data_IF_017986597865
#
_entry.id   IF_017986597865
#
_cell.length_a   1.000
_cell.length_b   1.000
_cell.length_c   1.000
_cell.angle_alpha   90.00
_cell.angle_beta   90.00
_cell.angle_gamma   90.00
#
_symmetry.space_group_name_H-M   'P 1'
#
loop_
_entity.id
_entity.type
_entity.pdbx_description
1 polymer ?
#
# COMPACT_ATOMS: atom_id res chain seq x y z
N UNK A 1 -10.34 7.17 1.09
CA UNK A 1 -8.90 7.01 1.78
C UNK A 1 -8.47 8.11 2.32
N UNK A 2 -7.27 8.05 2.33
CA UNK A 2 -6.36 8.72 3.12
C UNK A 2 -7.01 11.03 3.22
N UNK A 3 -7.54 11.29 1.85
CA UNK A 3 -8.57 12.19 2.04
C UNK A 3 -9.68 12.72 2.56
N UNK A 4 -10.36 11.09 2.90
CA UNK A 4 -11.89 10.84 3.59
C UNK A 4 -11.35 11.33 5.04
N UNK A 5 -10.20 10.45 5.69
CA UNK A 5 -9.67 10.55 7.10
C UNK A 5 -8.41 11.39 7.42
N UNK A 6 -8.47 12.57 7.17
CA UNK A 6 -7.36 13.74 7.38
C UNK A 6 -6.41 13.63 7.87
N UNK A 7 -7.42 13.09 9.21
CA UNK A 7 -6.35 13.02 10.23
C UNK A 7 -5.69 11.56 10.56
N UNK A 8 -5.81 10.72 9.72
CA UNK A 8 -5.10 9.59 10.03
C UNK A 8 -3.49 9.45 9.32
N UNK A 9 -2.66 8.76 10.56
CA UNK A 9 -1.57 9.16 10.00
C UNK A 9 -0.75 8.78 8.22
N UNK A 10 -0.18 9.70 7.81
CA UNK A 10 0.17 8.98 6.17
C UNK A 10 1.62 8.22 6.63
N UNK A 11 1.04 6.42 5.69
CA UNK A 11 2.24 5.50 6.10
C UNK A 11 3.71 6.26 5.15
N UNK A 12 4.47 6.00 5.77
CA UNK A 12 5.98 6.48 5.73
C UNK A 12 6.39 5.79 4.06
N UNK A 13 5.86 6.18 3.35
CA UNK A 13 6.40 6.77 1.78
C UNK A 13 6.94 7.47 1.53
N UNK A 14 7.78 7.66 0.54
CA UNK A 14 7.95 8.97 -0.39
C UNK A 14 7.70 9.24 -1.51
N UNK A 15 7.19 10.01 -1.66
CA UNK A 15 6.79 10.85 -3.01
C UNK A 15 7.29 10.31 -4.44
N UNK A 16 8.31 9.64 -4.55
CA UNK A 16 9.17 8.95 -5.58
C UNK A 16 8.80 7.69 -6.00
N UNK A 17 8.54 7.17 -4.56
CA UNK A 17 8.00 5.77 -4.48
C UNK A 17 6.71 5.17 -5.49
N UNK A 18 5.79 6.67 -5.82
CA UNK A 18 4.89 6.39 -6.81
C UNK A 18 5.00 6.62 -8.65
N UNK A 19 4.28 5.74 -8.74
CA UNK A 19 4.57 5.32 -10.77
C UNK A 19 3.87 6.57 -11.19
N UNK A 20 2.81 7.29 -11.08
CA UNK A 20 2.52 8.41 -11.74
C UNK A 20 2.47 9.35 -11.29
N UNK A 21 3.05 10.91 -11.80
CA UNK A 21 3.39 12.20 -11.39
C UNK A 21 2.46 12.63 -10.86
N UNK A 22 1.21 12.52 -11.52
CA UNK A 22 0.17 12.92 -10.28
C UNK A 22 -0.13 12.45 -8.69
N UNK A 23 0.09 11.50 -8.51
CA UNK A 23 0.24 10.66 -7.39
C UNK A 23 1.92 11.23 -6.59
N UNK A 24 2.67 11.46 -7.25
CA UNK A 24 3.57 12.25 -6.70
C UNK A 24 2.88 13.97 -6.10
N UNK A 25 2.63 14.27 -7.07
CA UNK A 25 2.18 15.77 -6.20
C UNK A 25 1.40 15.62 -5.72
N UNK A 26 0.38 14.71 -5.34
CA UNK A 26 -0.99 14.73 -4.61
C UNK A 26 -0.41 14.34 -3.59
N UNK A 27 0.51 13.50 -3.24
CA UNK A 27 1.45 13.11 -1.77
C UNK A 27 2.23 13.91 -1.29
N UNK A 28 2.51 14.84 -2.09
CA UNK A 28 3.57 15.91 -1.58
C UNK A 28 2.82 16.89 -1.02
N UNK A 29 1.51 17.07 -1.38
CA UNK A 29 0.81 18.09 -0.76
C UNK A 29 -0.03 17.42 0.24
N UNK A 30 -0.22 16.39 -0.04
CA UNK A 30 -0.65 15.84 1.61
C UNK A 30 0.07 16.09 2.71
N UNK A 31 1.56 15.80 2.28
CA UNK A 31 2.49 15.55 3.36
C UNK A 31 3.10 16.75 3.95
N UNK A 32 2.74 17.89 2.95
CA UNK A 32 2.95 19.41 3.26
C UNK A 32 1.89 19.95 4.57
N UNK A 33 0.72 19.45 4.03
CA UNK A 33 -0.55 20.22 4.63
C UNK A 33 -0.37 19.29 6.14
N UNK A 34 0.02 18.39 6.17
CA UNK A 34 0.48 17.64 7.29
C UNK A 34 0.71 18.07 8.51
N UNK A 35 2.35 18.47 7.84
CA UNK A 35 3.42 19.11 8.92
C UNK A 35 2.82 20.47 8.85
N UNK A 36 1.79 21.17 8.57
CA UNK A 36 1.23 22.19 8.87
C UNK A 36 -0.12 22.26 9.74
N UNK A 37 -0.02 21.11 10.24
CA UNK A 37 -1.39 20.63 11.15
C UNK A 37 -2.42 21.04 10.21
N UNK A 38 -2.83 21.10 9.34
CA UNK A 38 -3.96 21.34 8.33
C UNK A 38 -4.58 19.71 7.61
N UNK A 39 -5.76 20.00 8.05
CA UNK A 39 -6.68 18.51 7.55
C UNK A 39 -6.22 18.43 6.11
N UNK A 40 -6.25 17.32 5.65
CA UNK A 40 -6.48 16.57 4.08
C UNK A 40 -7.49 16.23 3.73
N UNK A 41 -8.72 17.16 3.82
CA UNK A 41 -9.56 17.30 2.87
C UNK A 41 -9.78 17.74 1.37
N UNK A 42 -10.61 17.02 0.73
CA UNK A 42 -10.56 17.29 -0.93
C UNK A 42 -10.58 19.13 -0.78
N UNK A 43 -10.99 20.22 -0.29
CA UNK A 43 -11.16 21.67 -0.23
C UNK A 43 -9.63 21.86 0.21
N UNK A 44 -8.99 21.67 0.95
CA UNK A 44 -7.87 22.33 1.76
C UNK A 44 -6.71 20.83 0.79
N UNK A 45 -7.09 20.35 0.05
CA UNK A 45 -6.02 19.70 -0.76
C UNK A 45 -5.57 20.79 -2.33
N UNK A 46 -7.08 21.47 -2.68
CA UNK A 46 -7.20 21.62 -4.28
C UNK A 46 -7.12 23.07 -3.86
N UNK A 47 -6.85 23.81 -2.70
CA UNK A 47 -6.32 25.06 -2.51
C UNK A 47 -4.63 25.13 -2.20
N UNK A 48 -4.49 24.08 -1.77
CA UNK A 48 -3.10 24.28 -1.36
C UNK A 48 -2.61 24.05 -3.03
N UNK A 49 -2.64 23.06 -3.91
CA UNK A 49 -1.88 22.68 -5.20
C UNK A 49 -2.60 23.87 -6.19
N UNK A 50 -3.20 24.70 -5.57
CA UNK A 50 -3.78 25.89 -6.65
C UNK A 50 -2.84 26.94 -6.00
N UNK A 51 -2.23 27.36 -5.04
CA UNK A 51 -1.65 28.36 -4.78
C UNK A 51 -0.10 28.01 -5.07
N UNK A 52 0.05 26.74 -5.14
CA UNK A 52 1.86 26.06 -5.88
C UNK A 52 1.41 26.35 -6.85
N UNK A 53 0.13 26.58 -8.00
CA UNK A 53 0.27 26.28 -9.02
C UNK A 53 0.03 24.77 -10.21
N UNK A 54 -0.05 24.02 -9.69
CA UNK A 54 0.74 22.54 -9.58
C UNK A 54 -1.01 21.81 -9.27
N UNK A 55 -2.15 22.84 -9.67
CA UNK A 55 -3.91 21.43 -9.92
C UNK A 55 -3.89 21.24 -10.94
N UNK A 56 -3.16 21.38 -12.45
CA UNK A 56 -3.04 20.50 -13.10
C UNK A 56 -2.49 19.96 -13.37
N UNK A 57 -0.93 19.86 -12.79
CA UNK A 57 -0.44 18.17 -13.13
C UNK A 57 -1.11 17.00 -11.94
N UNK A 58 -2.02 17.13 -11.64
CA UNK A 58 -3.38 16.23 -11.06
C UNK A 58 -4.22 16.23 -11.57
N UNK A 59 -4.50 16.49 -12.69
CA UNK A 59 -5.70 17.13 -13.54
C UNK A 59 -6.73 17.82 -13.45
N UNK A 60 -6.49 18.65 -12.64
CA UNK A 60 -7.14 19.73 -12.56
C UNK A 60 -8.18 19.49 -11.42
N UNK A 61 -9.15 20.27 -10.93
CA UNK A 61 -10.05 20.27 -10.30
C UNK A 61 -10.82 18.53 -10.36
N UNK A 62 -11.03 18.49 -11.60
CA UNK A 62 -11.94 17.05 -12.24
C UNK A 62 -11.14 15.45 -11.75
N UNK A 63 -9.77 16.41 -12.38
CA UNK A 63 -8.96 15.26 -11.86
C UNK A 63 -8.86 14.78 -10.31
N UNK A 64 -8.84 15.70 -9.55
CA UNK A 64 -8.36 15.37 -8.18
C UNK A 64 -9.85 14.76 -7.82
N UNK A 65 -10.95 15.50 -8.07
CA UNK A 65 -12.27 14.88 -7.69
C UNK A 65 -12.19 13.28 -8.15
N UNK A 66 -12.14 12.60 -8.88
CA UNK A 66 -11.56 11.25 -9.39
C UNK A 66 -10.63 10.75 -8.55
N UNK A 67 -9.90 11.22 -8.04
CA UNK A 67 -8.48 10.36 -7.42
C UNK A 67 -9.51 10.24 -6.12
N UNK A 68 -10.32 11.33 -5.64
CA UNK A 68 -10.85 11.36 -4.20
C UNK A 68 -11.84 10.47 -3.62
N UNK A 69 -13.08 10.19 -5.56
CA UNK A 69 -13.78 9.44 -5.65
C UNK A 69 -13.42 7.62 -5.35
N UNK A 70 -12.26 7.89 -6.12
CA UNK A 70 -11.39 6.30 -6.25
C UNK A 70 -10.85 6.10 -5.26
N UNK A 71 -10.77 6.80 -4.32
CA UNK A 71 -9.92 6.43 -2.73
C UNK A 71 -10.48 6.15 -2.03
N UNK A 72 -11.98 6.47 -2.23
CA UNK A 72 -13.14 6.40 -0.87
C UNK A 72 -13.17 4.95 -0.67
N UNK A 73 -13.08 4.15 -1.17
CA UNK A 73 -13.29 2.54 -0.56
C UNK A 73 -11.98 1.73 -0.19
N UNK A 74 -11.02 2.85 0.32
CA UNK A 74 -10.33 2.52 1.02
C UNK A 74 -10.20 2.00 2.29
N UNK A 75 -9.86 1.14 3.15
CA UNK A 75 -10.46 0.75 4.35
C UNK A 75 -9.20 1.42 5.07
N UNK A 76 -8.76 1.99 5.94
CA UNK A 76 -8.13 2.41 6.41
C UNK A 76 -6.67 1.34 7.35
N UNK A 77 -7.02 0.39 7.33
CA UNK A 77 -6.49 -0.97 8.22
C UNK A 77 -6.09 -1.71 6.93
N UNK A 78 -5.97 -1.22 5.60
CA UNK A 78 -5.34 -1.82 4.76
C UNK A 78 -3.93 -0.88 3.81
N UNK A 79 -4.23 0.42 5.26
CA UNK A 79 -3.12 1.29 4.10
C UNK A 79 -1.66 1.12 4.32
N UNK A 80 -1.23 0.08 5.55
CA UNK A 80 -0.03 -0.83 5.49
C UNK A 80 0.08 -1.72 4.31
N UNK A 81 -0.78 -2.78 4.15
CA UNK A 81 -0.34 -3.13 3.32
C UNK A 81 -0.58 -2.64 1.26
N UNK A 82 -0.94 -1.59 1.27
CA UNK A 82 -0.82 -0.78 -0.08
C UNK A 82 0.31 0.27 -0.19
N UNK A 83 1.20 0.56 1.36
CA UNK A 83 1.81 1.33 1.21
C UNK A 83 3.38 0.12 1.03
N UNK A 84 3.30 -1.05 1.51
CA UNK A 84 3.97 -1.98 1.13
C UNK A 84 4.50 -2.54 -0.19
N UNK A 85 2.74 -2.49 -0.91
CA UNK A 85 3.00 -3.18 -2.03
C UNK A 85 3.52 -1.99 -2.99
N UNK A 86 3.00 -0.58 -2.94
CA UNK A 86 3.76 0.63 -3.56
C UNK A 86 5.33 0.57 -3.39
N UNK A 87 5.69 0.30 -2.26
CA UNK A 87 7.51 0.18 -2.22
C UNK A 87 7.83 -0.46 -2.70
N UNK A 88 7.12 -1.74 -2.94
CA UNK A 88 7.77 -2.65 -4.17
C UNK A 88 7.69 -3.05 -5.10
N UNK A 89 6.54 -2.00 -6.04
CA UNK A 89 6.61 -1.77 -7.09
C UNK A 89 7.89 -0.70 -6.87
N UNK A 90 8.06 0.08 -6.40
CA UNK A 90 9.18 1.27 -6.73
C UNK A 90 10.17 0.88 -6.94
N UNK A 91 10.92 -0.25 -5.61
CA UNK A 91 11.92 -1.21 -5.72
C UNK A 91 12.50 -1.71 -6.90
N UNK A 92 11.21 -2.53 -7.11
CA UNK A 92 11.18 -3.21 -8.80
C UNK A 92 11.69 -2.47 -9.72
N UNK A 93 10.96 -1.59 -9.96
CA UNK A 93 11.28 -0.48 -11.19
C UNK A 93 12.71 0.41 -11.09
N UNK A 94 12.97 0.28 -9.66
CA UNK A 94 14.72 1.12 -9.97
C UNK A 94 15.58 -0.08 -9.83
N UNK A 95 15.32 -1.46 -9.75
CA UNK A 95 16.02 -2.81 -10.04
C UNK A 95 15.94 -2.78 -11.93
N UNK A 96 14.82 -2.68 -12.31
CA UNK A 96 14.93 -2.71 -13.82
C UNK A 96 15.68 -1.65 -14.20
N UNK A 97 15.41 -0.77 -13.97
CA UNK A 97 16.29 0.57 -14.38
C UNK A 97 17.86 0.72 -13.73
N UNK A 98 18.54 0.51 -13.40
CA UNK A 98 19.33 -0.06 -12.99
C UNK A 98 20.51 -1.41 -14.08
N UNK A 99 19.71 -2.30 -14.27
CA UNK A 99 19.54 -3.12 -15.05
C UNK A 99 19.70 -2.84 -16.32
N UNK A 100 19.19 -2.00 -16.87
CA UNK A 100 19.35 -1.28 -17.95
C UNK A 100 20.39 -0.68 -18.32
N UNK A 101 20.60 0.25 -17.38
CA UNK A 101 21.92 1.34 -17.47
C UNK A 101 22.94 0.41 -17.06
N UNK A 102 23.13 -0.71 -16.38
CA UNK A 102 24.23 -1.88 -16.54
C UNK A 102 24.70 -2.18 -17.91
N UNK A 103 23.53 -2.69 -18.80
CA UNK A 103 23.87 -3.19 -20.03
C UNK A 103 24.12 -2.34 -21.05
N UNK A 104 23.56 -0.92 -20.93
CA UNK A 104 23.98 0.22 -21.90
C UNK A 104 25.48 0.95 -21.30
N UNK A 105 25.65 0.82 -20.27
CA UNK A 105 26.65 1.91 -19.78
C UNK A 105 28.24 1.50 -19.19
N UNK A 106 28.46 -0.06 -19.37
CA UNK A 106 29.23 -0.66 -18.65
C UNK A 106 29.52 -0.62 -17.14
N UNK A 107 28.76 -0.38 -15.87
CA UNK A 107 28.89 0.28 -15.19
C UNK A 107 30.32 -0.40 -14.08
N UNK A 108 31.26 0.91 -13.34
CA UNK A 108 31.79 -0.52 -12.45
C UNK A 108 31.05 -0.89 -11.24
N UNK A 109 31.65 -1.79 -10.91
CA UNK A 109 30.68 -2.61 -9.45
C UNK A 109 30.72 -2.08 -8.05
N UNK A 110 31.56 -1.19 -7.74
CA UNK A 110 31.72 -0.36 -6.84
C UNK A 110 30.32 0.99 -7.05
N UNK A 111 29.97 1.29 -7.85
CA UNK A 111 28.77 2.47 -8.66
C UNK A 111 27.90 1.15 -8.40
N UNK A 112 27.66 0.26 -9.20
CA UNK A 112 26.48 -0.77 -8.91
C UNK A 112 25.63 -1.32 -7.03
N UNK A 113 26.73 -1.24 -6.33
CA UNK A 113 27.01 -1.74 -4.91
C UNK A 113 26.47 0.07 -4.11
N UNK A 114 26.73 0.80 -4.34
CA UNK A 114 26.36 1.74 -4.03
C UNK A 114 25.05 2.30 -4.43
N UNK A 115 24.75 1.94 -5.33
CA UNK A 115 23.20 2.38 -6.09
C UNK A 115 22.31 0.82 -5.44
N UNK A 116 22.71 -0.07 -4.90
CA UNK A 116 21.49 -0.94 -4.59
C UNK A 116 21.42 -0.87 -2.97
N UNK A 117 23.20 -0.06 -2.51
CA UNK A 117 22.27 -0.11 -0.93
C UNK A 117 21.87 1.36 -0.56
N UNK A 118 21.60 2.46 -1.83
CA UNK A 118 20.69 3.82 -1.92
C UNK A 118 19.48 3.10 -1.89
N UNK A 119 19.10 2.10 -2.60
CA UNK A 119 17.58 1.58 -2.85
C UNK A 119 16.60 1.65 -1.77
N UNK A 120 15.45 1.93 -1.70
CA UNK A 120 14.55 1.83 -0.30
C UNK A 120 14.76 -0.13 -0.46
N UNK A 121 15.35 -0.09 1.06
CA UNK A 121 15.60 -1.53 0.99
C UNK A 121 14.35 -2.67 0.91
N UNK A 122 14.75 -4.16 0.44
CA UNK A 122 13.33 -4.18 -0.47
C UNK A 122 12.73 -4.81 1.00
N UNK A 123 11.24 -3.87 1.05
CA UNK A 123 10.16 -4.43 0.99
C UNK A 123 10.20 -5.98 1.73
N UNK A 124 10.83 -6.79 3.13
CA UNK A 124 10.66 -7.97 2.73
C UNK A 124 8.70 -8.14 2.52
N UNK A 125 8.86 -8.62 1.31
CA UNK A 125 7.71 -10.08 1.17
C UNK A 125 8.67 -10.80 1.47
N UNK A 126 7.44 -11.32 2.46
CA UNK A 126 7.83 -12.10 3.84
C UNK A 126 8.64 -13.42 2.81
N UNK A 127 9.57 -14.29 2.81
CA UNK A 127 10.22 -14.92 2.50
C UNK A 127 9.39 -15.95 2.29
N UNK A 128 8.88 -16.64 1.50
CA UNK A 128 8.26 -18.03 1.30
C UNK A 128 8.68 -18.84 2.51
N UNK A 129 9.38 -18.69 2.56
CA UNK A 129 9.85 -19.25 3.78
C UNK A 129 9.89 -19.11 5.01
N UNK A 130 9.44 -17.70 5.23
CA UNK A 130 8.91 -17.24 6.32
C UNK A 130 7.66 -17.14 6.62
N UNK A 131 6.95 -17.11 5.37
CA UNK A 131 5.29 -17.33 5.31
C UNK A 131 5.20 -19.13 5.56
N UNK A 132 6.33 -19.65 5.23
CA UNK A 132 6.08 -21.52 5.69
C UNK A 132 6.36 -21.74 6.90
N UNK A 133 7.40 -21.04 7.51
CA UNK A 133 7.46 -20.93 9.14
C UNK A 133 6.58 -20.60 9.83
N UNK A 134 5.12 -19.63 9.65
CA UNK A 134 4.28 -19.32 10.25
C UNK A 134 3.00 -19.98 10.05
N UNK A 135 2.97 -20.77 8.86
CA UNK A 135 1.95 -21.75 8.96
C UNK A 135 2.63 -23.28 9.29
N UNK A 136 3.78 -23.21 9.90
CA UNK A 136 4.57 -24.08 10.43
C UNK A 136 4.07 -24.03 11.86
N UNK A 137 4.32 -22.85 12.06
CA UNK A 137 3.96 -22.31 13.78
C UNK A 137 2.63 -22.41 14.02
N UNK A 138 1.37 -22.41 12.95
CA UNK A 138 0.34 -22.51 13.38
C UNK A 138 0.08 -24.21 13.39
N UNK A 139 0.55 -24.89 12.77
CA UNK A 139 0.66 -26.51 13.24
C UNK A 139 0.56 -27.33 13.94
N UNK A 140 -0.62 -27.71 14.22
CA UNK A 140 -0.48 -28.68 15.74
C UNK A 140 -1.29 -27.94 16.75
N UNK A 141 -1.65 -26.09 16.23
CA UNK A 141 -2.53 -25.37 17.33
C UNK A 141 -3.94 -25.78 16.89
N UNK A 142 -4.62 -25.56 17.65
CA UNK A 142 -6.30 -25.40 17.87
C UNK A 142 -6.62 -23.75 17.56
N UNK A 143 -7.20 -23.52 16.20
CA UNK A 143 -7.82 -22.05 15.82
C UNK A 143 -9.22 -22.14 17.08
N UNK A 144 -9.79 -20.96 16.98
CA UNK A 144 -11.01 -20.68 17.48
C UNK A 144 -12.20 -21.77 16.67
N UNK A 145 -12.72 -22.62 17.23
CA UNK A 145 -13.71 -23.38 16.42
C UNK A 145 -15.19 -22.65 16.44
N UNK A 146 -15.64 -22.70 15.11
CA UNK A 146 -16.55 -22.43 14.79
C UNK A 146 -17.82 -22.88 15.11
N UNK A 147 -17.65 -24.32 15.72
CA UNK A 147 -18.81 -24.66 16.07
C UNK A 147 -19.56 -25.92 15.26
N UNK A 148 -18.98 -25.65 13.61
CA UNK A 148 -18.80 -26.84 12.69
C UNK A 148 -17.92 -27.73 12.59
N UNK A 149 -18.48 -29.22 13.32
CA UNK A 149 -17.48 -30.15 13.00
C UNK A 149 -16.32 -31.04 12.11
N UNK A 150 -17.38 -30.51 10.55
CA UNK A 150 -16.57 -31.25 9.40
C UNK A 150 -15.45 -29.70 8.96
N UNK A 151 -16.20 -28.43 9.36
CA UNK A 151 -15.30 -27.17 9.14
C UNK A 151 -14.22 -26.87 9.93
N UNK A 152 -14.55 -27.24 10.99
CA UNK A 152 -13.50 -26.63 12.12
C UNK A 152 -12.34 -27.93 11.50
N UNK A 153 -12.63 -29.24 11.04
CA UNK A 153 -11.70 -30.07 11.18
C UNK A 153 -10.77 -29.95 9.55
N UNK A 154 -11.30 -29.47 8.71
CA UNK A 154 -11.12 -29.02 7.83
C UNK A 154 -9.83 -27.64 7.47
N UNK A 155 -10.62 -26.79 8.04
CA UNK A 155 -9.93 -25.36 8.29
C UNK A 155 -8.96 -25.24 9.60
N UNK A 156 -8.76 -26.13 10.80
CA UNK A 156 -8.15 -26.51 11.59
C UNK A 156 -8.31 -25.17 12.80
N UNK A 157 -9.92 -24.69 12.80
CA UNK A 157 -10.23 -23.50 13.40
C UNK A 157 -9.60 -22.25 12.80
N UNK A 158 -10.16 -20.94 13.50
CA UNK A 158 -9.55 -19.78 12.74
C UNK A 158 -8.46 -19.20 13.73
N UNK A 159 -7.92 -18.73 13.28
CA UNK A 159 -6.12 -17.74 14.03
C UNK A 159 -6.50 -16.11 13.64
N UNK A 160 -6.23 -15.34 14.94
CA UNK A 160 -6.29 -14.13 14.57
C UNK A 160 -5.29 -13.53 13.19
N UNK A 161 -6.03 -12.39 12.63
CA UNK A 161 -5.12 -12.19 11.21
C UNK A 161 -6.52 -12.85 10.10
N UNK A 162 -7.08 -14.18 10.14
CA UNK A 162 -7.77 -14.54 9.36
C UNK A 162 -9.04 -13.87 8.84
N UNK A 163 -8.99 -13.81 7.35
CA UNK A 163 -10.43 -13.27 6.95
C UNK A 163 -11.16 -14.81 6.25
N UNK A 164 -12.43 -14.22 7.32
CA UNK A 164 -12.98 -15.32 7.02
C UNK A 164 -14.30 -15.34 6.08
N UNK A 165 -14.91 -15.82 4.28
CA UNK A 165 -15.77 -15.07 4.12
C UNK A 165 -17.19 -15.94 4.09
N UNK A 166 -18.25 -16.17 4.83
CA UNK A 166 -19.03 -16.72 4.91
C UNK A 166 -20.01 -16.81 2.91
N UNK A 167 -20.25 -17.25 2.25
CA UNK A 167 -21.07 -17.36 0.95
C UNK A 167 -21.94 -18.18 0.60
N UNK A 168 -23.35 -18.01 0.57
CA UNK A 168 -24.13 -19.27 0.60
C UNK A 168 -25.56 -18.16 -0.64
N UNK A 169 -26.10 -18.83 -0.94
CA UNK A 169 -27.50 -18.27 -2.01
C UNK A 169 -28.67 -18.20 -0.89
N UNK A 170 -29.12 -16.72 -1.44
CA UNK A 170 -30.48 -16.50 -0.68
C UNK A 170 -31.42 -17.76 0.39
N UNK A 171 -32.41 -17.39 1.48
CA UNK A 171 -32.75 -18.34 1.92
C UNK A 171 -31.99 -19.51 2.73
N UNK A 172 -30.41 -19.65 2.61
CA UNK A 172 -30.02 -20.84 3.08
C UNK A 172 -29.37 -20.40 4.52
N UNK A 173 -30.09 -19.52 5.21
CA UNK A 173 -29.40 -19.34 6.62
C UNK A 173 -28.20 -18.70 7.03
N UNK A 174 -27.88 -17.55 6.18
CA UNK A 174 -27.10 -17.20 6.54
C UNK A 174 -26.98 -16.14 7.52
N UNK A 175 -27.93 -15.75 8.05
CA UNK A 175 -28.81 -15.09 9.01
C UNK A 175 -29.19 -15.57 10.22
#
# INVERSE_FOLDING_TARGET
>A
GLMWDPEHPLPPLLADEFFLERHRVLWTAMGELAALGVGRALPAVTEHLRQQGRLEEVGGLGGLVTLFEEGWLAIPSLLTGYAERIRAAATARAVRRLGQELTATGMPGEEIQKRLDAMPGPVSLACPRDRWREVQARWGKSGLQIGLPDVDRKLGGLFPGDLVVVGGRTSHGKT
#
